data_IF_543549158435
#
_entry.id   IF_543549158435
#
_cell.length_a   1.000
_cell.length_b   1.000
_cell.length_c   1.000
_cell.angle_alpha   90.00
_cell.angle_beta   90.00
_cell.angle_gamma   90.00
#
_symmetry.space_group_name_H-M   'P 1'
#
loop_
_entity.id
_entity.type
_entity.pdbx_description
1 polymer ?
#
# COMPACT_ATOMS: atom_id res chain seq x y z
N UNK A 1 0.71 -4.79 -3.18
CA UNK A 1 0.71 -2.85 -3.09
C UNK A 1 -0.84 -3.27 -3.20
N UNK A 2 -1.32 -2.93 -2.13
CA UNK A 2 -2.84 -2.48 -2.18
C UNK A 2 -3.21 -1.26 -1.79
N UNK A 3 -4.48 -0.52 -2.56
CA UNK A 3 -5.01 0.66 -2.99
C UNK A 3 -5.97 0.56 -1.88
N UNK A 4 -6.26 1.58 -1.13
CA UNK A 4 -7.21 1.81 -0.31
C UNK A 4 -7.93 3.25 -0.01
N UNK A 5 -9.57 3.22 0.02
CA UNK A 5 -9.73 4.52 -0.68
C UNK A 5 -10.58 4.93 1.25
N UNK A 6 -10.35 4.05 2.03
CA UNK A 6 -10.42 4.61 3.54
C UNK A 6 -8.72 4.57 4.43
N UNK A 7 -8.94 5.46 4.81
CA UNK A 7 -7.92 5.91 5.87
C UNK A 7 -7.04 4.79 6.30
N UNK A 8 -5.86 4.47 6.88
CA UNK A 8 -5.26 3.71 7.65
C UNK A 8 -5.15 3.04 8.23
N UNK A 9 -6.69 3.48 9.21
CA UNK A 9 -7.78 2.59 9.96
C UNK A 9 -8.82 1.35 9.41
N UNK A 10 -9.04 1.36 7.93
CA UNK A 10 -9.89 0.87 7.83
C UNK A 10 -9.53 -0.91 7.12
N UNK A 11 -8.24 -0.94 7.32
CA UNK A 11 -7.37 -2.34 6.68
C UNK A 11 -6.80 -3.03 8.19
N UNK A 12 -7.39 -2.71 8.91
CA UNK A 12 -7.42 -3.63 10.47
C UNK A 12 -8.84 -4.46 10.23
N UNK A 13 -8.48 -5.31 9.38
CA UNK A 13 -9.82 -6.62 9.54
C UNK A 13 -8.89 -8.07 9.82
N UNK A 14 -8.62 -8.34 11.32
CA UNK A 14 -7.78 -9.52 11.51
C UNK A 14 -6.20 -9.48 11.73
N UNK A 15 -5.94 -8.20 12.48
CA UNK A 15 -4.93 -7.98 13.19
C UNK A 15 -3.79 -8.68 12.97
N UNK A 16 -3.73 -8.77 11.74
CA UNK A 16 -1.89 -8.66 11.24
C UNK A 16 -1.90 -8.52 9.47
N UNK A 17 -1.04 -7.25 9.82
CA UNK A 17 -1.25 -6.41 7.90
C UNK A 17 0.37 -7.34 8.43
N UNK A 18 0.67 -7.90 7.48
CA UNK A 18 2.14 -8.63 7.16
C UNK A 18 3.02 -8.18 7.37
N UNK A 19 3.81 -8.29 8.08
CA UNK A 19 5.39 -7.37 8.59
C UNK A 19 5.91 -7.45 6.90
N UNK A 20 5.39 -6.03 5.82
CA UNK A 20 6.07 -6.10 4.64
C UNK A 20 5.17 -5.61 3.53
N UNK A 21 3.34 -5.61 4.27
CA UNK A 21 2.72 -4.72 3.11
C UNK A 21 2.59 -3.59 2.77
N UNK A 22 3.02 -3.27 1.63
CA UNK A 22 3.05 -2.27 1.10
C UNK A 22 1.46 -1.37 1.01
N UNK A 23 0.84 -0.47 1.28
CA UNK A 23 -0.05 0.32 1.08
C UNK A 23 -0.16 1.59 0.96
N UNK A 24 -1.10 1.75 -0.19
CA UNK A 24 -1.00 3.27 -0.95
C UNK A 24 -2.85 3.90 -0.72
N UNK A 25 -2.71 5.18 -0.17
CA UNK A 25 -4.01 5.56 0.52
C UNK A 25 -4.46 6.59 -0.82
N UNK A 26 -5.96 6.44 -1.30
CA UNK A 26 -5.98 7.52 -2.24
C UNK A 26 -6.29 8.65 -1.44
N UNK A 27 -6.46 9.90 -2.08
CA UNK A 27 -6.16 10.06 -3.40
C UNK A 27 -4.60 9.57 -3.43
N UNK A 28 -4.09 9.48 -4.95
CA UNK A 28 -2.36 9.10 -5.20
C UNK A 28 -2.59 9.44 -7.02
N UNK A 29 -1.12 10.24 -7.10
CA UNK A 29 -1.09 10.23 -8.09
C UNK A 29 -0.30 8.99 -8.83
N UNK A 30 -0.22 8.71 -10.08
CA UNK A 30 0.13 7.56 -10.90
C UNK A 30 1.50 7.87 -10.64
N UNK A 31 2.70 8.80 -10.54
CA UNK A 31 3.96 9.02 -9.96
C UNK A 31 4.10 7.83 -8.62
N UNK A 32 3.03 8.35 -7.35
CA UNK A 32 3.44 7.97 -6.30
C UNK A 32 2.96 6.30 -6.00
N UNK A 33 2.08 5.40 -7.24
CA UNK A 33 1.98 4.43 -7.99
C UNK A 33 3.51 3.23 -8.19
N UNK A 34 3.75 4.50 -9.40
CA UNK A 34 4.47 3.87 -10.18
C UNK A 34 5.97 3.60 -9.68
N UNK A 35 6.15 4.33 -8.39
CA UNK A 35 7.21 4.79 -7.26
C UNK A 35 7.20 3.39 -6.20
N UNK A 36 6.09 3.81 -5.40
CA UNK A 36 5.69 2.16 -4.68
C UNK A 36 5.49 0.92 -5.35
N UNK A 37 5.28 0.39 -6.86
CA UNK A 37 5.31 -0.68 -7.68
C UNK A 37 6.71 -1.05 -7.59
N UNK A 38 7.80 0.43 -8.25
CA UNK A 38 9.06 -0.22 -8.11
C UNK A 38 9.20 -0.38 -7.16
N UNK A 39 9.70 -0.01 -5.93
CA UNK A 39 10.17 -0.52 -4.56
C UNK A 39 9.52 -1.41 -4.25
N UNK A 40 8.49 -2.39 -4.17
CA UNK A 40 8.04 -3.86 -4.54
C UNK A 40 9.22 -4.49 -4.90
N UNK A 41 8.85 -4.39 -6.19
CA UNK A 41 9.61 -5.42 -7.29
C UNK A 41 11.37 -5.13 -6.69
N UNK A 42 11.71 -3.90 -6.64
CA UNK A 42 13.29 -4.10 -6.27
C UNK A 42 13.51 -4.68 -4.90
N UNK A 43 12.90 -4.99 -4.17
CA UNK A 43 12.73 -5.79 -2.54
C UNK A 43 13.03 -6.95 -3.25
N UNK A 44 13.24 -7.42 -4.16
CA UNK A 44 13.37 -8.75 -4.56
C UNK A 44 14.51 -9.65 -4.99
#
# INVERSE_FOLDING_TARGET
>A
LYTTGYTRNAIVHNGTLDFGTELLTKPYTIDELAEKVRKVLDRK
#
